data_IF_436971791746
#
_entry.id   IF_436971791746
#
_cell.length_a   1.000
_cell.length_b   1.000
_cell.length_c   1.000
_cell.angle_alpha   90.00
_cell.angle_beta   90.00
_cell.angle_gamma   90.00
#
_symmetry.space_group_name_H-M   'P 1'
#
loop_
_entity.id
_entity.type
_entity.pdbx_description
1 polymer ?
#
# COMPACT_ATOMS: atom_id res chain seq x y z
N UNK A 1 -19.23 4.79 1.38
CA UNK A 1 -17.97 4.36 1.76
C UNK A 1 -17.48 3.70 -0.24
N UNK A 2 -16.17 4.61 0.03
CA UNK A 2 -15.26 4.53 -1.17
C UNK A 2 -14.42 2.96 -0.94
N UNK A 3 -15.00 2.37 -1.87
CA UNK A 3 -14.33 1.14 -2.13
C UNK A 3 -13.19 1.20 -2.97
N UNK A 4 -12.60 2.25 -3.21
CA UNK A 4 -11.97 2.22 -4.10
C UNK A 4 -10.12 2.51 -3.80
N UNK A 5 -10.45 2.26 -1.79
CA UNK A 5 -9.35 2.67 -1.26
C UNK A 5 -8.73 1.19 -0.65
N UNK A 6 -9.62 0.24 -0.92
CA UNK A 6 -9.18 -1.25 -0.33
C UNK A 6 -8.60 -1.97 -1.27
N UNK A 7 -7.56 -2.69 -0.65
CA UNK A 7 -6.26 -3.07 -1.53
C UNK A 7 -6.44 -4.98 -0.67
N UNK A 8 -5.52 -5.37 -1.10
CA UNK A 8 -5.43 -7.55 -0.75
C UNK A 8 -5.14 -7.03 0.31
N UNK A 9 -5.01 -8.28 1.74
CA UNK A 9 -4.50 -8.27 2.96
C UNK A 9 -3.29 -9.38 2.48
N UNK A 10 -2.21 -8.95 2.85
CA UNK A 10 -0.74 -9.68 2.84
C UNK A 10 -0.95 -11.23 3.01
N UNK A 11 -1.74 -11.84 3.99
CA UNK A 11 -1.54 -13.22 4.45
C UNK A 11 -2.56 -13.91 3.66
N UNK A 12 -3.92 -13.48 3.75
CA UNK A 12 -5.32 -13.98 3.35
C UNK A 12 -6.10 -13.50 1.97
N UNK A 13 -5.81 -12.50 1.55
CA UNK A 13 -5.87 -11.48 0.69
C UNK A 13 -7.38 -11.37 0.80
N UNK A 14 -7.67 -10.65 1.94
CA UNK A 14 -8.56 -10.47 2.42
C UNK A 14 -8.70 -8.45 2.22
N UNK A 15 -10.24 -8.02 1.98
CA UNK A 15 -10.30 -6.39 1.42
C UNK A 15 -9.32 -5.89 2.98
N UNK A 16 -8.49 -4.98 2.84
CA UNK A 16 -8.30 -4.29 3.93
C UNK A 16 -7.94 -2.94 3.17
N UNK A 17 -8.61 -1.43 4.05
CA UNK A 17 -8.27 -0.46 4.15
C UNK A 17 -6.43 -0.22 3.69
N UNK A 18 -6.14 0.59 2.48
CA UNK A 18 -4.67 0.97 2.00
C UNK A 18 -4.20 1.92 3.24
N UNK A 19 -4.98 2.81 4.02
CA UNK A 19 -4.69 3.57 5.18
C UNK A 19 -4.58 2.29 6.37
N UNK A 20 -5.05 1.28 6.59
CA UNK A 20 -5.11 -0.16 7.61
C UNK A 20 -3.57 -0.50 7.29
N UNK A 21 -3.69 -1.22 5.91
CA UNK A 21 -2.05 -1.71 5.33
C UNK A 21 -0.93 -0.54 5.87
N UNK A 22 -1.22 0.79 5.93
CA UNK A 22 -0.09 1.61 6.00
C UNK A 22 0.07 1.61 7.35
N UNK A 23 -0.65 1.90 8.50
CA UNK A 23 -0.38 1.19 9.97
C UNK A 23 0.02 -0.17 10.13
N UNK A 24 -0.60 -1.10 9.68
CA UNK A 24 0.33 -2.36 9.91
C UNK A 24 1.56 -2.23 8.99
N UNK A 25 2.26 -1.84 8.38
CA UNK A 25 3.32 -1.94 7.94
C UNK A 25 4.41 -1.22 9.03
N UNK A 26 3.89 0.24 9.29
CA UNK A 26 4.13 1.21 9.74
C UNK A 26 4.73 0.78 11.47
N UNK A 27 3.84 -0.54 11.92
CA UNK A 27 3.74 -1.16 12.97
C UNK A 27 4.53 -2.52 13.06
N UNK A 28 5.33 -3.19 11.78
CA UNK A 28 5.80 -4.54 11.68
C UNK A 28 7.24 -3.46 11.39
N UNK A 29 7.73 -2.55 10.80
CA UNK A 29 8.30 -1.59 10.38
C UNK A 29 9.08 -0.91 11.48
N UNK A 30 10.10 -0.64 12.03
CA UNK A 30 10.19 0.16 12.90
C UNK A 30 11.06 0.90 11.61
N UNK A 31 10.21 2.43 11.59
CA UNK A 31 10.12 3.43 10.97
C UNK A 31 11.04 4.22 12.06
N UNK A 32 12.61 4.70 11.62
CA UNK A 32 13.23 5.65 12.72
C UNK A 32 12.52 7.41 12.28
N UNK A 33 13.27 8.23 13.07
CA UNK A 33 12.79 9.37 13.16
C UNK A 33 13.58 9.99 11.42
N UNK A 34 12.18 10.01 10.95
CA UNK A 34 12.22 11.16 9.14
C UNK A 34 12.31 10.07 8.13
N UNK A 35 11.62 8.82 8.65
CA UNK A 35 11.53 7.75 7.80
C UNK A 35 9.82 7.71 7.84
N UNK A 36 9.53 7.74 6.35
CA UNK A 36 7.67 7.25 6.29
C UNK A 36 7.44 6.80 5.46
N UNK A 37 6.99 5.70 5.91
CA UNK A 37 5.94 4.62 4.84
C UNK A 37 5.14 5.60 4.21
N UNK A 38 4.99 4.92 2.24
CA UNK A 38 4.40 5.75 1.61
C UNK A 38 4.38 4.39 0.28
N UNK A 39 2.94 4.52 -0.53
CA UNK A 39 3.14 3.25 -1.74
C UNK A 39 3.75 4.03 -2.50
N UNK A 40 4.50 3.40 -3.36
CA UNK A 40 5.46 3.51 -4.45
C UNK A 40 4.52 2.66 -5.57
N UNK A 41 3.43 2.29 -5.24
CA UNK A 41 2.84 1.65 -6.64
C UNK A 41 2.64 -0.08 -6.99
N UNK A 42 2.05 -0.30 -7.83
CA UNK A 42 2.29 -1.92 -8.43
C UNK A 42 1.72 -3.16 -7.27
N UNK A 43 1.00 -2.55 -5.71
CA UNK A 43 1.30 -3.41 -4.72
C UNK A 43 2.62 -3.01 -4.22
N UNK A 44 3.48 -2.01 -3.90
CA UNK A 44 4.68 -1.84 -3.11
C UNK A 44 4.45 -0.53 -2.48
N UNK A 45 4.90 -0.78 -1.48
CA UNK A 45 5.26 0.09 -0.91
C UNK A 45 6.85 0.54 -0.21
N UNK A 46 7.05 1.45 -0.12
CA UNK A 46 8.83 2.08 0.28
C UNK A 46 8.72 2.91 1.75
N UNK A 47 9.82 2.35 2.16
CA UNK A 47 10.06 3.83 3.18
C UNK A 47 11.22 4.53 2.97
N UNK A 48 10.79 6.07 3.26
CA UNK A 48 11.24 6.90 2.31
C UNK A 48 11.48 7.67 3.63
N UNK A 49 13.12 7.77 3.08
CA UNK A 49 13.97 8.87 4.21
C UNK A 49 13.71 9.85 3.69
N UNK A 50 13.89 11.04 4.45
CA UNK A 50 14.00 12.92 4.35
C UNK A 50 14.71 13.31 5.52
N UNK A 51 15.61 13.75 4.97
CA UNK A 51 16.15 14.58 5.99
C UNK A 51 16.09 15.80 6.60
N UNK A 52 15.30 16.18 5.86
CA UNK A 52 14.13 17.56 5.88
C UNK A 52 12.90 17.53 5.85
N UNK A 53 11.45 17.76 6.59
CA UNK A 53 10.30 17.47 7.16
C UNK A 53 9.68 18.10 5.81
N UNK A 54 10.20 19.43 5.69
CA UNK A 54 9.57 20.24 4.98
C UNK A 54 10.28 19.92 3.45
N UNK A 55 11.26 19.49 3.03
CA UNK A 55 11.57 18.79 1.52
C UNK A 55 11.13 17.42 1.15
N UNK A 56 9.92 17.76 0.03
CA UNK A 56 9.30 16.76 0.08
C UNK A 56 10.20 16.43 -1.98
N UNK A 57 11.25 16.95 -2.13
CA UNK A 57 11.84 16.75 -3.34
C UNK A 57 13.12 15.64 -3.20
N UNK A 58 13.77 16.02 -2.14
CA UNK A 58 14.64 15.24 -1.79
C UNK A 58 14.78 14.31 -0.47
N UNK A 59 14.23 13.01 -1.29
CA UNK A 59 13.59 11.92 -0.50
C UNK A 59 14.57 10.86 -1.01
N UNK A 60 14.84 9.88 0.07
CA UNK A 60 15.95 8.39 -0.37
C UNK A 60 14.60 7.43 0.02
N UNK A 61 14.65 6.34 -1.06
CA UNK A 61 13.67 4.90 -0.76
C UNK A 61 14.68 4.17 0.12
N UNK A 62 14.60 4.08 1.01
CA UNK A 62 16.01 3.28 2.10
C UNK A 62 15.26 1.16 2.31
N UNK A 63 13.98 1.24 1.87
CA UNK A 63 13.39 -0.18 1.85
C UNK A 63 12.35 -0.08 0.31
N UNK A 64 11.90 -0.89 0.30
CA UNK A 64 11.15 -1.97 -0.84
C UNK A 64 10.30 -2.76 -0.23
N UNK A 65 8.94 -2.50 0.17
CA UNK A 65 7.98 -3.80 0.63
C UNK A 65 6.93 -4.20 -0.53
N UNK A 66 7.25 -5.36 -1.02
CA UNK A 66 6.35 -5.75 -1.58
C UNK A 66 5.09 -6.34 -1.09
N UNK A 67 4.17 -6.01 -1.19
CA UNK A 67 2.68 -5.86 -0.15
C UNK A 67 1.85 -6.96 -1.21
N UNK A 68 1.61 -6.47 -2.38
CA UNK A 68 0.74 -7.15 -3.62
C UNK A 68 2.28 -8.56 -3.95
N UNK A 69 2.03 -9.83 -3.65
CA UNK A 69 3.39 -10.45 -4.71
C UNK A 69 2.66 -10.43 -6.15
N UNK A 70 3.47 -9.74 -7.55
CA UNK A 70 2.78 -9.80 -8.76
C UNK A 70 2.44 -10.85 -9.43
N UNK A 71 2.79 -12.23 -8.55
CA UNK A 71 2.54 -13.53 -9.18
C UNK A 71 1.06 -13.95 -8.16
N UNK A 72 0.46 -13.51 -7.40
CA UNK A 72 -1.19 -13.64 -6.64
C UNK A 72 -2.11 -12.16 -6.93
N UNK A 73 -2.01 -12.53 -7.78
CA UNK A 73 -3.61 -11.60 -8.02
C UNK A 73 -4.56 -12.32 -7.47
N UNK A 74 -5.34 -11.76 -6.18
CA UNK A 74 -6.47 -12.13 -5.84
C UNK A 74 -7.50 -12.33 -6.52
N UNK A 75 -7.85 -13.40 -6.90
CA UNK A 75 -9.36 -14.07 -7.55
C UNK A 75 -10.50 -12.81 -7.67
N UNK A 76 -10.54 -12.29 -6.63
CA UNK A 76 -11.73 -10.95 -5.48
C UNK A 76 -11.64 -9.92 -6.64
N UNK A 77 -10.39 -9.41 -7.18
CA UNK A 77 -10.13 -8.31 -7.86
C UNK A 77 -10.77 -8.36 -9.53
N UNK A 78 -10.92 -9.43 -9.88
CA UNK A 78 -11.77 -9.99 -10.97
C UNK A 78 -13.50 -10.03 -10.75
N UNK A 79 -13.61 -10.05 -9.80
CA UNK A 79 -15.22 -10.39 -9.25
C UNK A 79 -15.84 -8.78 -8.92
N UNK A 80 -15.04 -8.35 -8.09
CA UNK A 80 -14.69 -6.38 -7.87
C UNK A 80 -15.09 -5.58 -8.96
N UNK A 81 -14.40 -5.98 -10.04
CA UNK A 81 -13.92 -5.27 -11.29
C UNK A 81 -15.95 -5.93 -12.05
N UNK A 82 -16.17 -7.00 -12.22
CA UNK A 82 -17.14 -7.26 -12.95
C UNK A 82 -18.75 -6.46 -11.94
N UNK A 83 -18.23 -6.39 -10.84
CA UNK A 83 -19.68 -5.37 -9.78
C UNK A 83 -19.53 -4.21 -10.35
N UNK A 84 -18.51 -3.59 -10.70
CA UNK A 84 -18.55 -1.88 -11.54
C UNK A 84 -18.91 -1.77 -13.01
N UNK A 85 -18.97 -3.12 -13.46
CA UNK A 85 -19.80 -2.67 -14.72
C UNK A 85 -20.91 -2.98 -14.75
N UNK A 86 -21.32 -3.23 -13.87
CA UNK A 86 -22.93 -2.50 -13.51
C UNK A 86 -23.28 -1.13 -12.59
N UNK A 87 -22.87 -0.54 -13.20
CA UNK A 87 -23.66 0.73 -12.43
C UNK A 87 -23.87 1.21 -13.20
N UNK A 88 -24.94 1.30 -14.06
CA UNK A 88 -25.61 1.99 -14.74
C UNK A 88 -26.49 3.67 -13.96
#
# INVERSE_FOLDING_TARGET
MDMSSVIAGRDSGNPIHFDCALEILAGEEKLAAGEKLAYIGQGRFGVIFRENPRDIKHFSIRKIIEWEPKDKRPVWRDQMADLYSKVR
#
